data_IF_710670607334
#
_entry.id   IF_710670607334
#
_cell.length_a   1.000
_cell.length_b   1.000
_cell.length_c   1.000
_cell.angle_alpha   90.00
_cell.angle_beta   90.00
_cell.angle_gamma   90.00
#
_symmetry.space_group_name_H-M   'P 1'
#
loop_
_entity.id
_entity.type
_entity.pdbx_description
1 polymer ?
#
# COMPACT_ATOMS: atom_id res chain seq x y z
N UNK A 1 -24.09 -15.99 8.48
CA UNK A 1 -22.61 -16.15 8.20
C UNK A 1 -21.75 -14.53 8.48
N UNK A 2 -20.12 -15.21 9.42
CA UNK A 2 -19.76 -13.88 9.15
C UNK A 2 -18.93 -14.23 8.48
N UNK A 3 -18.45 -12.59 8.19
CA UNK A 3 -17.34 -12.30 6.86
C UNK A 3 -16.05 -11.61 7.18
N UNK A 4 -15.29 -11.94 6.60
CA UNK A 4 -13.73 -10.96 7.02
C UNK A 4 -13.63 -10.33 5.76
N UNK A 5 -12.81 -9.04 5.35
CA UNK A 5 -12.34 -8.46 4.23
C UNK A 5 -10.90 -7.86 4.53
N UNK A 6 -9.79 -8.63 3.85
CA UNK A 6 -8.58 -8.36 3.42
C UNK A 6 -8.51 -7.64 2.44
N UNK A 7 -7.61 -6.61 2.72
CA UNK A 7 -7.22 -5.47 1.18
C UNK A 7 -5.86 -5.08 1.84
N UNK A 8 -5.40 -5.27 0.54
CA UNK A 8 -4.21 -5.17 -0.04
C UNK A 8 -3.55 -4.23 -1.07
N UNK A 9 -2.67 -3.25 -0.43
CA UNK A 9 -2.47 -2.10 -1.25
C UNK A 9 -1.26 -1.84 -1.59
N UNK A 10 -0.89 -2.63 -2.70
CA UNK A 10 0.00 -2.67 -3.37
C UNK A 10 0.75 -1.16 -4.07
N UNK A 11 2.20 -1.78 -5.36
CA UNK A 11 2.98 -0.74 -5.93
C UNK A 11 2.15 -0.37 -7.48
N UNK A 12 1.43 -1.68 -7.92
CA UNK A 12 0.92 -1.24 -8.62
C UNK A 12 -0.84 -1.65 -9.31
N UNK A 13 -1.49 -1.71 -7.95
CA UNK A 13 -3.05 -2.24 -7.69
C UNK A 13 -3.28 -2.98 -6.19
N UNK A 14 -4.72 -2.22 -5.76
CA UNK A 14 -5.05 -2.42 -4.28
C UNK A 14 -6.05 -3.82 -4.71
N UNK A 15 -5.55 -4.32 -3.58
CA UNK A 15 -6.25 -6.03 -4.06
C UNK A 15 -7.41 -6.33 -2.90
N UNK A 16 -8.90 -6.15 -2.84
CA UNK A 16 -9.62 -6.78 -1.61
C UNK A 16 -10.15 -7.99 -2.02
N UNK A 17 -10.10 -9.36 -0.53
CA UNK A 17 -10.53 -9.67 -0.73
C UNK A 17 -11.89 -10.18 0.46
N UNK A 18 -13.13 -10.84 0.46
CA UNK A 18 -13.81 -10.77 1.08
C UNK A 18 -14.15 -13.21 1.44
N UNK A 19 -13.88 -13.17 2.44
CA UNK A 19 -13.79 -14.77 2.86
C UNK A 19 -14.95 -14.76 3.94
N UNK A 20 -14.81 -16.01 4.26
CA UNK A 20 -16.20 -16.24 5.24
C UNK A 20 -14.95 -17.21 6.36
N UNK A 21 -15.52 -17.14 7.36
CA UNK A 21 -14.93 -17.36 8.55
C UNK A 21 -14.07 -18.82 8.76
N UNK A 22 -14.17 -19.55 7.70
CA UNK A 22 -13.49 -20.74 7.39
C UNK A 22 -12.43 -20.87 6.29
N UNK A 23 -12.00 -19.76 5.71
CA UNK A 23 -11.11 -19.58 4.98
C UNK A 23 -11.53 -19.56 3.24
N UNK A 24 -12.87 -20.26 3.14
CA UNK A 24 -13.19 -19.60 1.60
C UNK A 24 -13.57 -18.31 1.60
N UNK A 25 -13.14 -17.84 -0.45
CA UNK A 25 -12.72 -17.17 -0.79
C UNK A 25 -14.24 -17.09 -1.72
N UNK A 26 -15.37 -15.71 -0.72
CA UNK A 26 -16.61 -15.27 -1.57
C UNK A 26 -16.17 -14.66 -2.73
N UNK A 27 -15.52 -13.23 -2.62
CA UNK A 27 -15.60 -12.23 -3.60
C UNK A 27 -14.45 -11.62 -3.46
N UNK A 28 -13.53 -10.97 -4.64
CA UNK A 28 -12.50 -10.28 -5.02
C UNK A 28 -12.62 -9.66 -5.68
N UNK A 29 -11.72 -8.14 -5.76
CA UNK A 29 -11.70 -7.59 -6.38
C UNK A 29 -10.55 -6.73 -6.68
N UNK A 30 -9.60 -6.32 -7.81
CA UNK A 30 -8.62 -5.28 -8.04
C UNK A 30 -8.80 -4.12 -8.57
N UNK A 31 -8.23 -2.94 -7.86
CA UNK A 31 -8.06 -1.68 -8.70
C UNK A 31 -6.68 -1.36 -9.02
N UNK A 32 -6.42 -1.80 -10.45
CA UNK A 32 -4.89 -1.29 -10.78
C UNK A 32 -4.96 0.63 -11.30
N UNK A 33 -3.13 0.89 -10.85
CA UNK A 33 -3.20 2.09 -10.68
C UNK A 33 -1.35 2.21 -10.89
N UNK A 34 -1.12 3.31 -11.65
CA UNK A 34 0.03 3.46 -12.50
C UNK A 34 1.20 4.12 -11.01
N UNK A 35 2.42 3.54 -11.20
CA UNK A 35 3.63 4.50 -10.83
C UNK A 35 3.94 5.81 -11.74
N UNK A 36 4.17 6.98 -11.06
CA UNK A 36 4.80 7.69 -11.62
C UNK A 36 5.88 7.90 -11.89
N UNK A 37 6.76 7.71 -13.15
CA UNK A 37 8.39 8.31 -12.91
C UNK A 37 8.84 9.39 -13.92
N UNK A 38 8.59 10.28 -13.51
CA UNK A 38 8.39 11.97 -13.85
C UNK A 38 10.14 12.38 -14.25
N UNK A 39 11.07 11.62 -13.97
CA UNK A 39 12.61 11.81 -14.32
C UNK A 39 13.25 10.50 -14.08
N UNK A 40 14.32 9.91 -14.23
CA UNK A 40 15.16 9.13 -13.92
C UNK A 40 15.31 8.75 -12.76
N UNK A 41 15.17 7.36 -12.07
CA UNK A 41 15.44 6.89 -10.76
C UNK A 41 14.55 7.35 -9.83
N UNK A 42 12.84 8.26 -10.58
CA UNK A 42 12.43 9.02 -9.76
C UNK A 42 10.93 7.72 -9.59
N UNK A 43 10.61 7.47 -8.52
CA UNK A 43 9.32 6.55 -8.38
C UNK A 43 8.27 7.34 -7.35
N UNK A 44 7.04 7.43 -7.27
CA UNK A 44 6.46 8.56 -7.13
C UNK A 44 4.74 7.86 -7.07
N UNK A 45 3.91 8.02 -6.02
CA UNK A 45 2.53 7.88 -6.48
C UNK A 45 1.64 9.20 -4.96
N UNK A 46 1.07 9.85 -5.83
CA UNK A 46 -0.12 10.05 -5.19
C UNK A 46 -0.99 9.57 -3.68
N UNK A 47 -0.78 9.87 -2.64
CA UNK A 47 -1.92 9.33 -1.55
C UNK A 47 -2.98 8.74 -2.02
N UNK A 48 -3.98 10.02 -2.78
CA UNK A 48 -5.54 9.79 -2.93
C UNK A 48 -5.81 8.62 -4.01
N UNK A 49 -4.69 8.29 -5.03
CA UNK A 49 -4.79 7.11 -5.81
C UNK A 49 -5.23 5.98 -4.46
N UNK A 50 -4.52 5.95 -3.73
CA UNK A 50 -4.33 4.37 -2.79
C UNK A 50 -5.56 4.45 -1.79
N UNK A 51 -6.10 6.01 -1.06
CA UNK A 51 -7.13 5.93 -0.46
C UNK A 51 -8.25 5.91 -1.86
N UNK A 52 -8.81 5.81 -2.84
CA UNK A 52 -9.49 5.60 -3.71
C UNK A 52 -9.57 4.72 -4.58
N UNK A 53 -8.63 3.81 -4.87
CA UNK A 53 -8.69 2.40 -5.10
C UNK A 53 -8.81 1.16 -3.42
N UNK A 54 -8.68 1.44 -2.71
CA UNK A 54 -8.67 1.00 -1.80
C UNK A 54 -10.65 0.98 -1.22
N UNK A 55 -11.14 2.25 -1.21
CA UNK A 55 -12.47 2.42 -1.52
C UNK A 55 -13.29 2.31 -2.39
N UNK A 56 -12.75 1.74 -3.65
CA UNK A 56 -13.27 1.08 -4.88
C UNK A 56 -13.09 -0.53 -4.41
N UNK A 57 -12.20 -0.84 -4.23
CA UNK A 57 -12.01 -2.01 -4.17
C UNK A 57 -12.68 -3.22 -3.48
N UNK A 58 -13.00 -2.81 -1.75
CA UNK A 58 -13.95 -2.41 -0.99
C UNK A 58 -15.20 -2.82 -1.48
N UNK A 59 -15.54 -1.45 -2.14
CA UNK A 59 -17.16 -1.11 -2.49
C UNK A 59 -17.34 -2.31 -3.45
N UNK A 60 -16.66 -2.64 -4.32
CA UNK A 60 -16.47 -3.28 -5.39
C UNK A 60 -16.96 -5.05 -5.04
N UNK A 61 -16.18 -5.74 -4.13
CA UNK A 61 -16.27 -6.47 -3.32
C UNK A 61 -17.31 -7.37 -2.25
N UNK A 62 -17.84 -6.18 -1.75
CA UNK A 62 -19.16 -5.87 -1.09
C UNK A 62 -20.13 -6.66 -2.08
N UNK A 63 -20.37 -5.29 -3.11
CA UNK A 63 -21.27 -5.71 -4.12
C UNK A 63 -21.55 -6.33 -4.59
N UNK A 64 -20.48 -7.05 -5.23
CA UNK A 64 -19.80 -8.78 -6.01
C UNK A 64 -20.28 -10.15 -5.41
N UNK A 65 -20.56 -9.84 -3.85
CA UNK A 65 -20.69 -10.75 -3.18
C UNK A 65 -21.89 -10.84 -2.57
N UNK A 66 -23.17 -10.03 -2.79
CA UNK A 66 -24.46 -10.29 -2.39
C UNK A 66 -24.36 -9.85 -0.76
N UNK A 67 -23.60 -9.88 0.34
CA UNK A 67 -23.18 -10.30 1.42
C UNK A 67 -23.81 -9.29 1.75
N UNK A 68 -24.64 -9.22 3.27
CA UNK A 68 -25.15 -8.00 3.55
C UNK A 68 -23.98 -7.55 4.52
N UNK A 69 -23.82 -6.21 4.61
CA UNK A 69 -22.73 -5.24 5.26
C UNK A 69 -22.53 -5.66 6.85
N UNK A 70 -23.78 -5.67 7.18
CA UNK A 70 -23.97 -6.40 8.71
C UNK A 70 -23.45 -7.49 8.98
N UNK A 71 -22.80 -8.68 8.17
CA UNK A 71 -22.76 -9.82 7.85
C UNK A 71 -21.07 -9.66 8.13
N UNK A 72 -20.21 -8.80 7.28
CA UNK A 72 -19.17 -8.36 7.75
C UNK A 72 -18.26 -7.71 9.11
N UNK A 73 -17.64 -9.09 9.91
CA UNK A 73 -17.13 -8.56 11.55
C UNK A 73 -16.08 -7.84 11.10
N UNK A 74 -15.47 -7.58 10.35
CA UNK A 74 -13.90 -7.39 10.41
C UNK A 74 -13.47 -6.61 9.08
N UNK A 75 -12.43 -5.73 8.93
CA UNK A 75 -11.47 -5.24 7.86
C UNK A 75 -10.09 -5.61 8.22
N UNK A 76 -9.32 -6.07 7.39
CA UNK A 76 -7.60 -5.86 7.27
C UNK A 76 -7.52 -5.05 6.69
N UNK A 77 -6.31 -4.54 6.75
CA UNK A 77 -5.76 -3.45 5.46
C UNK A 77 -3.78 -3.59 5.78
N UNK A 78 -3.49 -4.67 5.03
CA UNK A 78 -1.79 -4.63 4.53
C UNK A 78 -1.67 -3.56 3.14
N UNK A 79 -0.33 -2.63 3.09
CA UNK A 79 0.02 -1.65 2.71
C UNK A 79 1.58 -1.99 2.42
N UNK A 80 1.93 -1.12 1.27
CA UNK A 80 3.30 -0.88 0.93
C UNK A 80 4.32 -0.66 2.10
N UNK A 81 5.16 -1.51 2.11
CA UNK A 81 6.33 -0.91 2.91
C UNK A 81 7.59 -0.47 2.50
N UNK A 82 8.13 0.62 2.88
CA UNK A 82 9.20 1.23 2.94
C UNK A 82 9.70 2.47 2.22
N UNK A 83 8.39 3.08 2.11
CA UNK A 83 8.33 4.48 1.19
C UNK A 83 8.38 5.74 2.23
N UNK A 84 8.36 6.63 1.85
CA UNK A 84 9.05 7.89 2.56
C UNK A 84 8.18 8.11 4.07
N UNK A 85 7.07 7.77 3.91
CA UNK A 85 6.22 8.49 4.39
C UNK A 85 5.30 9.19 3.48
N UNK A 86 4.16 9.78 4.05
CA UNK A 86 2.99 10.84 4.23
C UNK A 86 3.10 11.73 4.10
N UNK A 87 4.03 13.31 3.64
CA UNK A 87 3.76 14.67 4.03
C UNK A 87 2.14 14.93 4.18
N UNK A 88 1.75 15.80 4.76
CA UNK A 88 0.40 16.55 4.93
C UNK A 88 0.33 17.56 5.44
N UNK A 89 -0.89 18.40 5.12
CA UNK A 89 -0.22 19.68 5.57
C UNK A 89 -1.63 19.71 6.79
N UNK A 90 -1.84 21.19 7.78
CA UNK A 90 -2.45 21.48 8.63
C UNK A 90 -3.95 20.48 8.41
N UNK A 91 -4.35 20.35 7.28
CA UNK A 91 -5.69 20.00 6.81
C UNK A 91 -5.60 18.66 6.73
N UNK A 92 -4.62 17.97 6.92
CA UNK A 92 -4.63 16.06 6.42
C UNK A 92 -4.60 16.33 5.36
N UNK A 93 -4.05 17.28 4.08
CA UNK A 93 -3.85 16.88 2.51
C UNK A 93 -2.61 16.98 2.19
N UNK A 94 -2.52 15.70 1.08
CA UNK A 94 -1.21 15.55 1.14
C UNK A 94 -0.65 16.78 -0.15
N UNK A 95 0.52 17.17 0.33
CA UNK A 95 1.81 18.17 -0.02
C UNK A 95 2.58 18.36 -0.99
N UNK A 96 2.98 16.62 -1.70
CA UNK A 96 3.19 16.15 -2.44
C UNK A 96 3.08 14.78 -2.80
N UNK A 97 3.38 14.06 -4.06
CA UNK A 97 3.03 12.84 -4.26
C UNK A 97 4.23 12.04 -3.10
N UNK A 98 4.22 11.00 -3.02
CA UNK A 98 5.08 10.52 -1.83
C UNK A 98 5.87 9.48 -2.55
N UNK A 99 7.31 9.18 -1.82
CA UNK A 99 8.84 8.57 -2.82
C UNK A 99 7.83 6.77 -2.12
N UNK A 100 7.58 5.98 -3.34
CA UNK A 100 7.40 4.65 -2.91
C UNK A 100 9.16 3.92 -2.79
N UNK A 101 8.90 2.77 -2.58
CA UNK A 101 10.60 1.45 -2.49
C UNK A 101 10.95 1.71 -3.59
N UNK A 102 10.41 1.63 -5.00
CA UNK A 102 11.46 1.94 -5.89
C UNK A 102 12.27 3.13 -6.23
N UNK A 103 11.92 4.28 -5.37
CA UNK A 103 12.65 5.76 -5.60
C UNK A 103 14.21 5.23 -5.50
N UNK A 104 15.11 5.82 -6.17
CA UNK A 104 16.24 5.93 -6.42
C UNK A 104 16.86 7.61 -6.27
N UNK A 105 16.27 8.24 -5.88
CA UNK A 105 17.07 9.64 -6.20
C UNK A 105 18.18 9.55 -5.43
N UNK A 106 18.30 9.01 -3.74
CA UNK A 106 18.70 9.70 -3.13
C UNK A 106 20.02 8.51 -3.21
N UNK A 107 20.66 8.09 -4.48
CA UNK A 107 21.31 7.15 -4.55
C UNK A 107 22.76 7.91 -4.05
N UNK A 108 22.83 8.78 -4.26
CA UNK A 108 24.39 9.77 -3.85
C UNK A 108 24.64 10.13 -2.02
N UNK A 109 23.59 9.94 -1.91
CA UNK A 109 23.67 10.13 -0.19
C UNK A 109 23.27 9.11 0.40
N UNK A 110 22.98 8.13 -0.23
CA UNK A 110 23.03 6.58 -0.13
C UNK A 110 24.63 6.14 -0.08
N UNK A 111 25.77 6.57 -1.01
CA UNK A 111 26.67 5.91 -1.25
C UNK A 111 27.91 6.91 -0.90
N UNK A 112 27.36 8.39 -0.01
CA UNK A 112 28.10 8.98 0.84
C UNK A 112 27.66 8.19 2.12
N UNK A 113 26.61 8.02 2.63
CA UNK A 113 26.63 7.35 3.86
C UNK A 113 27.11 6.03 4.02
N UNK A 114 27.08 5.36 3.12
CA UNK A 114 28.00 4.19 3.35
C UNK A 114 29.01 4.25 2.99
N UNK A 115 29.71 5.05 2.71
CA UNK A 115 31.29 5.29 2.65
C UNK A 115 32.00 6.09 3.75
N UNK A 116 30.85 6.77 4.74
CA UNK A 116 31.33 7.34 5.79
C UNK A 116 30.98 7.25 7.02
N UNK A 117 29.65 6.60 7.53
CA UNK A 117 29.39 6.44 8.17
C UNK A 117 28.63 4.96 9.27
N UNK A 118 28.73 3.71 7.82
CA UNK A 118 28.68 2.31 7.89
C UNK A 118 29.74 2.06 8.56
N UNK A 119 30.50 1.83 9.19
CA UNK A 119 31.58 0.83 9.80
C UNK A 119 30.55 -0.21 10.45
N UNK A 120 29.74 -0.30 10.74
CA UNK A 120 28.93 -1.35 11.21
C UNK A 120 27.62 -1.78 10.35
N UNK A 121 27.81 -2.94 9.08
CA UNK A 121 26.78 -3.90 9.05
C UNK A 121 26.65 -4.40 9.97
N UNK A 122 25.73 -4.49 11.16
CA UNK A 122 24.93 -5.02 12.29
C UNK A 122 24.46 -6.30 10.93
N UNK A 123 25.35 -7.53 11.24
CA UNK A 123 24.51 -9.00 10.28
C UNK A 123 23.19 -8.81 11.36
N UNK A 124 21.88 -9.24 10.48
CA UNK A 124 20.79 -8.96 11.07
C UNK A 124 20.65 -10.78 11.78
N UNK A 125 20.50 -10.75 12.98
CA UNK A 125 19.75 -11.84 13.81
C UNK A 125 19.03 -12.79 13.07
N UNK A 126 18.87 -12.46 11.33
CA UNK A 126 18.21 -13.91 10.94
C UNK A 126 19.08 -14.14 9.81
N UNK A 127 20.56 -13.76 9.72
CA UNK A 127 21.16 -13.88 8.48
C UNK A 127 22.50 -15.45 9.05
#
# INVERSE_FOLDING_TARGET
MEYLLGTDIGTSGTKTILMDTEGNLIAKHLVEYDVMTPRPLWAEQWPDVWLEAARSSIRETVLKSGIAKEDIKGLAVSGLYGGSGIPLDEEMQPVRPCLIWMDRRAQEESDWVLSHCLLYTSPSPRD
#
